data_IF_998158215444
#
_entry.id   IF_998158215444
#
_cell.length_a   1.000
_cell.length_b   1.000
_cell.length_c   1.000
_cell.angle_alpha   90.00
_cell.angle_beta   90.00
_cell.angle_gamma   90.00
#
_symmetry.space_group_name_H-M   'P 1'
#
loop_
_entity.id
_entity.type
_entity.pdbx_description
1 polymer ?
#
# COMPACT_ATOMS: atom_id res chain seq x y z
N UNK A 1 -18.56 -57.76 -32.51
CA UNK A 1 -18.42 -56.46 -31.68
C UNK A 1 -19.17 -56.27 -30.36
N UNK A 2 -18.43 -57.01 -29.38
CA UNK A 2 -19.88 -57.04 -28.27
C UNK A 2 -18.43 -57.04 -26.67
N UNK A 3 -17.23 -57.54 -26.98
CA UNK A 3 -15.84 -57.81 -25.52
C UNK A 3 -15.49 -56.11 -25.90
N UNK A 4 -15.07 -56.71 -26.86
CA UNK A 4 -13.61 -55.31 -27.34
C UNK A 4 -14.18 -53.89 -27.52
N UNK A 5 -14.96 -53.88 -28.09
CA UNK A 5 -15.61 -52.09 -28.03
C UNK A 5 -16.20 -51.98 -26.67
N UNK A 6 -17.01 -52.55 -26.03
CA UNK A 6 -17.14 -52.46 -24.57
C UNK A 6 -15.56 -52.04 -23.52
N UNK A 7 -14.80 -52.87 -23.63
CA UNK A 7 -13.78 -52.80 -22.99
C UNK A 7 -13.21 -51.32 -23.88
N UNK A 8 -12.90 -50.84 -24.61
CA UNK A 8 -12.26 -50.05 -25.18
C UNK A 8 -13.13 -48.60 -25.23
N UNK A 9 -14.23 -49.12 -25.19
CA UNK A 9 -15.36 -47.50 -24.34
C UNK A 9 -15.01 -47.73 -23.06
N UNK A 10 -14.93 -48.51 -22.00
CA UNK A 10 -14.73 -48.86 -20.39
C UNK A 10 -13.04 -47.65 -20.30
N UNK A 11 -12.24 -48.08 -20.93
CA UNK A 11 -10.81 -47.53 -21.52
C UNK A 11 -11.24 -45.83 -21.48
N UNK A 12 -11.61 -45.54 -22.88
CA UNK A 12 -11.70 -44.43 -23.09
C UNK A 12 -12.63 -43.72 -21.76
N UNK A 13 -13.69 -43.93 -20.94
CA UNK A 13 -14.73 -43.52 -20.05
C UNK A 13 -13.84 -42.82 -18.56
N UNK A 14 -12.40 -44.43 -18.42
CA UNK A 14 -11.31 -44.29 -17.16
C UNK A 14 -10.57 -43.38 -17.58
N UNK A 15 -9.94 -43.35 -18.99
CA UNK A 15 -8.58 -42.42 -19.19
C UNK A 15 -9.67 -40.59 -18.97
N UNK A 16 -10.78 -40.50 -19.88
CA UNK A 16 -11.69 -38.98 -19.48
C UNK A 16 -11.54 -38.77 -18.22
N UNK A 17 -11.99 -39.73 -16.98
CA UNK A 17 -12.02 -39.65 -16.09
C UNK A 17 -11.18 -39.37 -14.72
N UNK A 18 -10.24 -39.87 -15.13
CA UNK A 18 -8.68 -39.47 -14.55
C UNK A 18 -7.88 -38.05 -15.21
N UNK A 19 -8.13 -37.48 -15.76
CA UNK A 19 -7.92 -36.31 -16.83
C UNK A 19 -8.59 -35.58 -15.91
N UNK A 20 -10.23 -35.55 -16.13
CA UNK A 20 -10.83 -34.51 -15.52
C UNK A 20 -10.74 -34.27 -13.74
N UNK A 21 -10.30 -35.46 -13.23
CA UNK A 21 -9.84 -35.54 -11.50
C UNK A 21 -8.33 -34.50 -11.28
N UNK A 22 -7.55 -34.92 -12.03
CA UNK A 22 -6.16 -33.99 -12.38
C UNK A 22 -6.37 -32.55 -12.78
N UNK A 23 -7.42 -32.09 -13.29
CA UNK A 23 -7.90 -30.83 -13.51
C UNK A 23 -8.58 -30.05 -12.58
N UNK A 24 -8.93 -30.91 -12.29
CA UNK A 24 -10.27 -30.85 -10.78
C UNK A 24 -9.32 -30.79 -9.60
N UNK A 25 -8.31 -31.25 -9.66
CA UNK A 25 -6.96 -31.01 -8.63
C UNK A 25 -6.10 -30.00 -8.60
N UNK A 26 -5.68 -29.33 -10.44
CA UNK A 26 -5.09 -28.43 -10.16
C UNK A 26 -6.01 -27.05 -9.85
N UNK A 27 -7.55 -26.72 -10.33
CA UNK A 27 -8.23 -25.89 -10.32
C UNK A 27 -8.37 -25.98 -8.67
N UNK A 28 -8.40 -26.85 -7.53
CA UNK A 28 -8.59 -26.34 -6.49
C UNK A 28 -6.77 -26.13 -5.38
N UNK A 29 -6.01 -26.23 -6.22
CA UNK A 29 -4.63 -25.49 -5.84
C UNK A 29 -4.30 -24.35 -6.49
N UNK A 30 -5.06 -24.35 -7.77
CA UNK A 30 -4.79 -22.51 -8.38
C UNK A 30 -5.54 -21.79 -7.43
N UNK A 31 -6.68 -22.12 -6.83
CA UNK A 31 -7.59 -21.83 -5.78
C UNK A 31 -7.19 -21.03 -4.21
N UNK A 32 -6.73 -22.32 -3.98
CA UNK A 32 -5.64 -22.06 -2.62
C UNK A 32 -4.64 -20.74 -2.95
N UNK A 33 -3.82 -21.04 -4.14
CA UNK A 33 -2.87 -19.86 -4.52
C UNK A 33 -3.62 -17.92 -4.53
N UNK A 34 -4.83 -18.67 -5.25
CA UNK A 34 -5.91 -17.26 -5.23
C UNK A 34 -6.10 -16.68 -3.92
N UNK A 35 -6.71 -17.45 -2.91
CA UNK A 35 -7.01 -17.36 -1.83
C UNK A 35 -6.12 -16.45 -0.83
N UNK A 36 -4.99 -16.79 -0.99
CA UNK A 36 -3.66 -16.17 -0.38
C UNK A 36 -3.27 -14.89 -1.14
N UNK A 37 -2.86 -14.73 -2.16
CA UNK A 37 -2.98 -13.31 -2.86
C UNK A 37 -3.68 -12.84 -2.77
N UNK A 38 -5.31 -13.07 -2.63
CA UNK A 38 -6.00 -11.73 -2.03
C UNK A 38 -6.08 -11.63 -0.62
N UNK A 39 -5.75 -12.34 0.41
CA UNK A 39 -5.71 -12.17 1.61
C UNK A 39 -4.18 -11.39 1.76
N UNK A 40 -3.37 -11.07 1.23
CA UNK A 40 -2.21 -10.30 1.59
C UNK A 40 -2.57 -9.09 0.77
N UNK A 41 -3.22 -8.96 -0.74
CA UNK A 41 -3.51 -8.14 -1.59
C UNK A 41 -4.59 -6.99 -0.68
N UNK A 42 -5.74 -7.34 -0.11
CA UNK A 42 -6.39 -7.09 0.90
C UNK A 42 -5.24 -6.19 1.83
N UNK A 43 -4.65 -7.78 2.88
CA UNK A 43 -3.65 -6.84 3.52
C UNK A 43 -2.88 -5.33 3.29
N UNK A 44 -1.91 -5.43 1.97
CA UNK A 44 -1.59 -4.46 1.20
C UNK A 44 -2.32 -3.17 1.10
N UNK A 45 -3.34 -3.04 0.69
CA UNK A 45 -4.41 -1.92 0.42
C UNK A 45 -4.56 -1.35 1.72
N UNK A 46 -5.06 -2.49 3.20
CA UNK A 46 -5.48 -1.51 4.21
C UNK A 46 -4.11 -0.45 4.90
N UNK A 47 -2.81 -1.60 4.43
CA UNK A 47 -1.77 -1.01 5.14
C UNK A 47 -1.37 0.45 4.16
N UNK A 48 -1.48 0.42 3.31
CA UNK A 48 -1.89 1.27 2.16
C UNK A 48 -2.19 2.90 2.81
N UNK A 49 -3.90 2.29 3.15
CA UNK A 49 -4.88 2.87 2.87
C UNK A 49 -4.53 4.25 4.90
N UNK A 50 -3.91 3.07 5.55
CA UNK A 50 -3.69 3.75 7.23
C UNK A 50 -2.68 4.42 6.96
N UNK A 51 -1.80 4.09 6.04
CA UNK A 51 -0.79 5.39 6.08
C UNK A 51 -0.31 6.19 5.11
N UNK A 52 -1.57 6.42 3.95
CA UNK A 52 -2.21 7.60 3.75
C UNK A 52 -2.83 8.18 4.48
N UNK A 53 -3.20 7.71 5.63
CA UNK A 53 -4.13 8.63 6.50
C UNK A 53 -3.57 9.36 7.54
N UNK A 54 -2.12 8.32 8.02
CA UNK A 54 -1.18 8.84 8.74
C UNK A 54 -0.01 10.10 8.33
N UNK A 55 0.05 9.77 7.18
CA UNK A 55 0.95 10.86 6.29
C UNK A 55 -0.15 12.09 6.28
N UNK A 56 -1.60 12.15 5.57
CA UNK A 56 -2.21 13.07 5.71
C UNK A 56 -2.30 14.01 7.04
N UNK A 57 -2.90 13.40 7.88
CA UNK A 57 -2.66 13.57 9.44
C UNK A 57 -1.33 14.47 10.03
N UNK A 58 -0.58 13.61 9.98
CA UNK A 58 1.26 14.62 9.56
C UNK A 58 1.22 15.67 8.96
N UNK A 59 0.88 15.70 8.05
CA UNK A 59 0.78 16.83 7.19
C UNK A 59 -0.33 18.51 7.58
N UNK A 60 -1.50 17.53 8.27
CA UNK A 60 -2.39 18.30 8.73
C UNK A 60 -1.93 18.94 10.02
N UNK A 61 -1.18 18.50 10.94
CA UNK A 61 -0.56 18.84 11.80
C UNK A 61 1.06 19.86 11.59
N UNK A 62 1.66 19.39 10.78
CA UNK A 62 2.54 20.03 10.03
C UNK A 62 2.50 21.83 9.95
N UNK A 63 1.10 21.92 8.85
CA UNK A 63 -0.04 23.15 8.15
C UNK A 63 0.01 24.05 9.52
N UNK A 64 -1.01 23.35 10.33
CA UNK A 64 -1.72 23.78 11.76
C UNK A 64 -0.08 24.62 12.37
N UNK A 65 1.02 23.88 12.89
CA UNK A 65 2.14 24.48 13.72
C UNK A 65 2.62 25.20 12.94
N UNK A 66 2.78 25.22 11.30
CA UNK A 66 3.13 26.46 10.08
C UNK A 66 2.15 27.60 10.76
N UNK A 67 1.18 27.29 10.25
CA UNK A 67 0.38 29.07 11.02
C UNK A 67 0.55 29.46 11.78
N UNK A 68 0.40 28.53 12.88
CA UNK A 68 0.66 29.54 14.52
C UNK A 68 1.91 29.28 14.41
N UNK A 69 3.08 29.16 14.01
CA UNK A 69 4.56 29.78 13.89
C UNK A 69 4.66 31.39 13.21
N UNK A 70 3.63 31.09 12.36
CA UNK A 70 3.82 32.66 11.54
C UNK A 70 2.83 33.50 12.20
N UNK A 71 1.98 33.24 12.37
CA UNK A 71 1.18 34.06 13.21
C UNK A 71 1.95 34.37 14.64
N UNK A 72 2.54 33.71 15.69
CA UNK A 72 3.51 34.42 16.43
C UNK A 72 4.72 35.21 16.24
N UNK A 73 5.00 35.14 15.03
CA UNK A 73 6.32 35.65 14.12
C UNK A 73 5.97 37.16 13.91
N UNK A 74 4.82 37.06 12.99
CA UNK A 74 4.02 38.40 12.74
C UNK A 74 3.62 39.09 14.32
N UNK A 75 2.97 38.56 15.24
CA UNK A 75 2.46 39.42 16.37
C UNK A 75 4.31 40.01 17.07
N UNK A 76 5.45 39.25 16.69
CA UNK A 76 6.46 39.37 17.54
C UNK A 76 7.03 40.53 16.43
N UNK A 77 6.67 40.80 15.04
CA UNK A 77 7.52 41.90 14.33
C UNK A 77 6.66 43.08 14.69
N UNK A 78 5.06 42.92 14.61
CA UNK A 78 4.39 43.96 15.22
C UNK A 78 4.46 44.76 16.70
N UNK A 79 4.96 43.88 17.49
CA UNK A 79 5.24 44.21 18.87
C UNK A 79 6.68 44.99 18.89
N UNK A 80 7.96 44.81 17.74
CA UNK A 80 9.22 45.66 17.92
C UNK A 80 8.68 46.85 17.05
N UNK A 81 7.45 47.16 16.36
CA UNK A 81 7.75 48.35 15.83
C UNK A 81 6.66 49.24 17.08
N UNK A 82 6.03 48.64 18.10
CA UNK A 82 5.68 49.52 19.16
C UNK A 82 6.88 49.71 20.31
N UNK A 83 7.99 49.09 19.92
CA UNK A 83 9.12 49.40 20.71
C UNK A 83 9.89 51.22 20.86
N UNK A 84 9.91 51.49 19.69
CA UNK A 84 9.87 52.97 19.43
C UNK A 84 8.75 53.84 19.88
N UNK A 85 7.87 53.53 20.32
CA UNK A 85 6.39 53.78 20.52
C UNK A 85 6.21 53.76 21.66
N UNK A 86 6.95 52.97 22.73
CA UNK A 86 6.60 52.98 24.14
C UNK A 86 7.81 54.08 25.18
N UNK A 87 6.59 55.14 25.81
CA UNK A 87 7.49 56.05 26.22
C UNK A 87 8.21 55.75 27.85
N UNK A 88 8.09 54.62 28.19
CA UNK A 88 9.04 54.44 29.37
C UNK A 88 9.87 53.29 29.22
N UNK A 89 10.71 53.36 30.15
CA UNK A 89 11.70 51.92 30.16
C UNK A 89 11.25 50.62 30.38
N UNK A 90 10.08 50.51 31.73
CA UNK A 90 9.37 49.57 31.85
C UNK A 90 8.71 49.11 30.65
N UNK A 91 7.63 49.88 30.46
CA UNK A 91 7.17 49.34 28.90
C UNK A 91 8.05 48.90 27.92
N UNK A 92 9.45 49.30 27.69
CA UNK A 92 10.43 49.21 26.46
C UNK A 92 10.37 47.37 27.03
N UNK A 93 11.16 47.16 27.78
CA UNK A 93 11.43 46.65 29.03
C UNK A 93 10.43 44.80 28.70
N UNK A 94 9.22 45.25 28.61
CA UNK A 94 7.95 44.21 28.91
C UNK A 94 7.76 43.97 27.47
N UNK A 95 7.63 45.10 26.16
CA UNK A 95 7.62 44.61 25.49
C UNK A 95 8.73 43.63 24.59
N UNK A 96 9.84 44.07 25.14
CA UNK A 96 10.88 43.26 24.63
C UNK A 96 11.12 41.83 25.38
N UNK A 97 10.59 41.40 26.19
CA UNK A 97 10.43 40.49 26.80
C UNK A 97 9.07 39.43 26.25
N UNK A 98 8.30 40.05 25.75
CA UNK A 98 7.49 39.62 25.03
C UNK A 98 7.60 39.02 23.72
N UNK A 99 8.33 39.94 23.13
CA UNK A 99 9.26 39.58 21.34
C UNK A 99 9.81 38.47 21.97
N UNK A 100 10.97 38.33 22.97
CA UNK A 100 11.95 36.98 23.23
C UNK A 100 10.71 36.08 23.37
N UNK A 101 9.64 35.79 23.96
CA UNK A 101 9.39 34.81 24.18
C UNK A 101 8.44 34.30 23.29
N UNK A 102 8.25 34.97 22.29
CA UNK A 102 7.53 34.66 21.10
C UNK A 102 8.00 33.88 20.08
N UNK A 103 9.41 34.79 20.06
CA UNK A 103 10.90 33.85 19.45
C UNK A 103 10.69 32.74 19.70
N UNK A 104 11.27 32.52 20.88
CA UNK A 104 11.23 31.35 21.38
C UNK A 104 10.24 30.33 21.10
N UNK A 105 9.06 31.01 21.64
CA UNK A 105 7.76 30.05 21.25
C UNK A 105 7.73 29.28 19.41
N UNK A 106 8.22 30.05 18.63
CA UNK A 106 8.23 30.03 17.03
C UNK A 106 9.46 29.31 16.87
N UNK A 107 10.23 29.27 17.23
CA UNK A 107 11.69 28.41 17.65
C UNK A 107 11.15 27.04 18.38
N UNK A 108 10.60 26.64 18.69
CA UNK A 108 9.90 25.53 19.46
C UNK A 108 9.02 25.29 18.38
N UNK A 109 7.92 25.70 17.75
CA UNK A 109 7.17 25.03 16.68
C UNK A 109 7.90 24.88 15.71
N UNK A 110 9.11 25.06 14.86
CA UNK A 110 9.48 24.97 13.84
C UNK A 110 10.58 23.83 14.29
N UNK A 111 11.52 23.32 15.94
CA UNK A 111 11.84 21.80 15.92
C UNK A 111 11.82 21.81 17.10
N UNK A 112 11.52 20.43 17.51
CA UNK A 112 10.82 19.98 18.99
C UNK A 112 11.39 18.62 19.26
N UNK A 113 12.90 18.33 19.33
CA UNK A 113 13.30 17.05 19.01
C UNK A 113 12.88 16.31 20.41
N UNK A 114 12.25 16.65 21.78
CA UNK A 114 11.89 16.26 22.79
C UNK A 114 10.14 15.31 22.14
N UNK A 115 9.81 15.85 21.89
CA UNK A 115 8.27 15.28 21.73
C UNK A 115 8.25 14.97 20.56
N UNK A 116 8.77 15.28 19.35
CA UNK A 116 8.89 14.95 17.89
C UNK A 116 7.60 15.69 16.89
N UNK A 117 7.55 16.48 18.05
CA UNK A 117 5.98 17.10 17.29
C UNK A 117 6.70 19.17 16.61
N UNK A 118 7.39 18.97 16.89
CA UNK A 118 8.89 20.31 15.56
C UNK A 118 7.75 19.90 14.24
N UNK A 119 7.96 21.04 13.54
CA UNK A 119 7.58 21.41 11.68
C UNK A 119 8.25 20.06 11.18
N UNK A 120 9.64 20.25 11.63
CA UNK A 120 10.90 19.37 11.00
C UNK A 120 10.58 17.81 11.28
N UNK A 121 10.07 17.98 12.48
CA UNK A 121 10.04 15.64 12.58
C UNK A 121 8.69 15.76 12.35
N UNK A 122 7.48 16.22 11.92
CA UNK A 122 6.40 16.52 11.42
C UNK A 122 6.78 15.82 10.22
N UNK A 123 7.70 16.83 9.32
CA UNK A 123 7.23 16.90 8.13
C UNK A 123 8.53 14.93 7.66
N UNK A 124 9.49 15.21 8.71
CA UNK A 124 10.27 13.70 8.87
C UNK A 124 9.51 12.70 8.55
N UNK A 125 8.83 12.41 9.73
CA UNK A 125 7.65 11.57 9.97
C UNK A 125 6.70 11.50 8.58
N UNK A 126 6.12 12.51 8.15
CA UNK A 126 4.95 12.32 6.96
C UNK A 126 5.73 11.57 5.90
N UNK A 127 7.04 12.30 5.65
CA UNK A 127 7.68 11.49 4.35
C UNK A 127 8.06 9.46 4.78
N UNK A 128 8.28 9.44 5.77
CA UNK A 128 8.67 7.96 6.04
C UNK A 128 7.07 7.44 6.01
N UNK A 129 6.33 7.88 6.48
CA UNK A 129 5.10 7.46 6.51
C UNK A 129 4.02 7.04 4.41
N UNK A 130 4.86 7.89 3.53
CA UNK A 130 4.39 8.04 2.12
C UNK A 130 5.48 6.92 1.82
N UNK A 131 6.49 6.62 2.42
CA UNK A 131 7.20 5.74 1.92
C UNK A 131 6.91 4.67 2.33
N UNK A 132 6.12 4.31 3.29
CA UNK A 132 5.51 3.26 3.82
C UNK A 132 4.43 2.75 3.07
N UNK A 133 3.68 3.79 2.96
CA UNK A 133 2.49 4.08 2.01
C UNK A 133 3.02 3.34 0.34
N UNK A 134 3.48 3.85 -0.01
CA UNK A 134 3.84 3.57 -1.50
C UNK A 134 4.38 2.03 -1.66
N UNK A 135 5.32 1.73 -0.52
CA UNK A 135 5.60 0.39 -0.26
C UNK A 135 4.76 -0.62 -0.74
N UNK A 136 3.65 -0.50 0.59
CA UNK A 136 2.46 -1.26 0.61
C UNK A 136 1.21 -1.29 -0.22
N UNK A 137 1.16 -0.23 -1.33
CA UNK A 137 0.48 -0.03 -2.47
C UNK A 137 1.43 -0.24 -4.19
N UNK A 138 2.87 -0.84 -3.91
CA UNK A 138 3.63 -1.78 -5.40
C UNK A 138 3.03 -3.52 -4.49
N UNK A 139 3.65 -3.28 -3.60
CA UNK A 139 2.97 -5.05 -2.86
C UNK A 139 1.62 -5.42 -3.40
N UNK A 140 0.51 -3.94 -3.11
CA UNK A 140 -1.05 -4.15 -3.71
C UNK A 140 -1.22 -4.92 -5.05
N UNK A 141 -0.85 -3.62 -5.73
CA UNK A 141 -0.70 -3.99 -7.02
C UNK A 141 0.16 -5.38 -7.54
N UNK A 142 1.09 -5.99 -7.45
CA UNK A 142 1.73 -7.03 -7.06
C UNK A 142 0.61 -8.60 -7.12
N UNK A 143 0.14 -8.27 -5.99
CA UNK A 143 -1.39 -9.03 -5.16
C UNK A 143 -2.44 -8.96 -6.44
N UNK A 144 -2.81 -8.40 -6.82
CA UNK A 144 -3.77 -7.87 -8.05
C UNK A 144 -4.00 -8.98 -8.96
N UNK A 145 -2.10 -8.30 -9.77
CA UNK A 145 -1.92 -9.35 -11.08
C UNK A 145 -2.13 -10.50 -10.65
N UNK A 146 -1.45 -10.81 -9.67
CA UNK A 146 -1.28 -12.50 -9.14
C UNK A 146 -2.44 -13.08 -9.29
N UNK A 147 -3.40 -12.33 -8.55
CA UNK A 147 -5.46 -12.59 -8.23
C UNK A 147 -5.66 -12.91 -9.51
N UNK A 148 -5.61 -11.81 -10.47
CA UNK A 148 -6.18 -11.92 -11.75
C UNK A 148 -5.68 -12.89 -13.05
N UNK A 149 -3.91 -13.19 -12.59
CA UNK A 149 -3.52 -14.67 -13.02
C UNK A 149 -4.14 -16.08 -13.00
N UNK A 150 -4.30 -16.06 -11.29
CA UNK A 150 -5.50 -17.26 -10.67
C UNK A 150 -6.34 -17.31 -11.59
N UNK A 151 -7.34 -16.05 -11.35
CA UNK A 151 -8.89 -16.57 -11.78
C UNK A 151 -8.93 -16.86 -12.71
N UNK A 152 -8.11 -16.57 -14.26
CA UNK A 152 -7.72 -16.44 -15.50
C UNK A 152 -7.55 -17.90 -15.46
N UNK A 153 -6.55 -18.46 -15.03
CA UNK A 153 -6.16 -20.06 -15.06
C UNK A 153 -7.25 -20.59 -14.40
N UNK A 154 -7.71 -20.35 -13.76
CA UNK A 154 -9.32 -21.39 -12.94
C UNK A 154 -10.26 -20.94 -13.96
N UNK A 155 -10.31 -20.08 -14.59
CA UNK A 155 -11.50 -19.97 -16.12
C UNK A 155 -11.43 -20.89 -16.87
N UNK A 156 -9.53 -21.26 -17.55
CA UNK A 156 -9.05 -21.88 -18.37
C UNK A 156 -9.42 -23.35 -18.21
N UNK A 157 -8.60 -23.15 -17.10
CA UNK A 157 -8.59 -24.82 -16.53
C UNK A 157 -10.16 -25.94 -15.77
N UNK A 158 -11.12 -24.30 -16.06
CA UNK A 158 -12.53 -24.95 -15.82
C UNK A 158 -13.22 -25.65 -17.64
N UNK A 159 -12.67 -24.88 -18.46
CA UNK A 159 -13.14 -24.89 -19.61
C UNK A 159 -12.49 -25.77 -20.68
N UNK A 160 -11.25 -26.28 -19.84
CA UNK A 160 -10.70 -27.67 -20.74
C UNK A 160 -11.49 -28.30 -20.13
N UNK A 161 -12.17 -28.87 -18.95
CA UNK A 161 -12.91 -30.04 -18.47
C UNK A 161 -14.75 -30.14 -19.25
N UNK A 162 -14.47 -29.47 -19.85
CA UNK A 162 -15.70 -28.57 -20.34
C UNK A 162 -15.50 -29.40 -22.29
N UNK A 163 -14.54 -28.59 -22.83
CA UNK A 163 -14.32 -28.71 -24.27
C UNK A 163 -13.15 -29.95 -24.39
N UNK A 164 -12.27 -30.46 -23.51
CA UNK A 164 -11.92 -31.27 -23.87
C UNK A 164 -9.98 -30.81 -24.51
N UNK A 165 -9.87 -29.71 -24.44
CA UNK A 165 -8.53 -29.00 -25.41
C UNK A 165 -7.35 -29.39 -24.19
N UNK A 166 -6.65 -29.71 -24.76
CA UNK A 166 -5.44 -29.93 -23.43
C UNK A 166 -4.57 -28.44 -24.00
N UNK A 167 -4.33 -27.86 -24.78
CA UNK A 167 -4.54 -26.32 -25.09
C UNK A 167 -4.79 -25.30 -23.53
N UNK A 168 -5.67 -25.90 -23.47
CA UNK A 168 -6.38 -24.82 -22.17
C UNK A 168 -5.39 -25.36 -21.08
N UNK A 169 -5.92 -26.62 -20.54
CA UNK A 169 -4.63 -26.81 -19.48
C UNK A 169 -3.11 -26.45 -19.37
N UNK A 170 -2.76 -26.50 -20.67
CA UNK A 170 -1.53 -25.90 -20.26
C UNK A 170 -1.17 -24.18 -20.58
N UNK A 171 -1.99 -23.62 -21.17
CA UNK A 171 -2.52 -22.20 -20.74
C UNK A 171 -2.59 -21.83 -19.07
N UNK A 172 -3.63 -22.40 -18.55
CA UNK A 172 -3.83 -22.52 -17.50
C UNK A 172 -3.14 -22.59 -16.46
N UNK A 173 -2.04 -23.87 -16.69
CA UNK A 173 -0.34 -23.94 -15.77
C UNK A 173 0.53 -23.06 -16.02
N UNK A 174 0.48 -22.14 -17.42
CA UNK A 174 1.29 -20.98 -17.30
C UNK A 174 1.15 -19.97 -16.48
N UNK A 175 -0.54 -19.93 -16.64
CA UNK A 175 -0.93 -18.71 -15.99
C UNK A 175 -0.54 -18.60 -14.24
N UNK A 176 -0.46 -20.05 -13.62
CA UNK A 176 -0.44 -20.23 -12.73
C UNK A 176 1.12 -19.97 -11.86
N UNK A 177 2.18 -20.50 -12.93
CA UNK A 177 3.33 -20.16 -12.98
C UNK A 177 3.35 -18.71 -12.61
N UNK A 178 3.25 -17.60 -13.69
CA UNK A 178 2.76 -16.62 -13.64
C UNK A 178 2.23 -15.20 -12.05
N UNK A 179 1.18 -15.89 -11.79
CA UNK A 179 0.90 -15.87 -10.59
C UNK A 179 1.48 -15.98 -9.39
N UNK A 180 2.02 -17.06 -8.96
CA UNK A 180 3.35 -17.64 -8.37
C UNK A 180 4.23 -16.81 -8.30
N UNK A 181 4.91 -15.97 -9.49
CA UNK A 181 5.93 -15.22 -9.76
C UNK A 181 5.92 -13.95 -9.07
N UNK A 182 4.28 -13.54 -9.54
CA UNK A 182 3.97 -12.52 -9.41
C UNK A 182 4.07 -12.20 -8.34
N UNK A 183 3.59 -12.87 -6.75
CA UNK A 183 3.04 -13.29 -5.45
C UNK A 183 4.43 -13.26 -4.68
N UNK A 184 5.51 -13.78 -5.59
CA UNK A 184 7.01 -13.88 -5.00
C UNK A 184 7.19 -12.70 -5.08
N UNK A 185 7.38 -11.63 -6.61
CA UNK A 185 7.64 -10.65 -6.52
C UNK A 185 7.39 -9.42 -5.56
N UNK A 186 5.88 -9.60 -5.23
CA UNK A 186 5.16 -8.73 -4.39
C UNK A 186 5.72 -8.96 -3.05
N UNK A 187 6.31 -10.03 -2.80
CA UNK A 187 6.69 -10.46 -1.36
C UNK A 187 8.40 -9.86 -1.04
N UNK A 188 8.97 -10.45 -2.12
CA UNK A 188 10.56 -10.05 -2.26
C UNK A 188 11.07 -8.89 -2.81
N UNK A 189 10.30 -7.90 -3.52
CA UNK A 189 10.48 -7.01 -4.89
C UNK A 189 10.13 -6.08 -5.23
N UNK A 190 8.93 -5.48 -4.53
CA UNK A 190 7.51 -4.74 -4.83
C UNK A 190 7.94 -3.69 -5.83
N UNK A 191 9.47 -3.50 -5.90
CA UNK A 191 9.06 -2.44 -6.33
C UNK A 191 10.00 -2.08 -8.07
N UNK A 192 9.98 -3.33 -8.26
CA UNK A 192 10.14 -3.79 -9.45
C UNK A 192 9.34 -3.48 -10.88
N UNK A 193 8.12 -3.71 -10.94
CA UNK A 193 6.91 -3.27 -11.43
C UNK A 193 6.25 -2.01 -10.66
N UNK A 194 6.79 -0.75 -11.22
CA UNK A 194 5.83 0.42 -11.34
C UNK A 194 4.90 0.33 -12.45
N UNK A 195 3.68 0.16 -11.81
CA UNK A 195 2.58 -0.30 -12.52
C UNK A 195 1.81 1.40 -11.81
N UNK A 196 1.15 2.02 -13.03
CA UNK A 196 0.85 3.07 -12.66
C UNK A 196 -0.87 3.57 -11.75
#
# INVERSE_FOLDING_TARGET
>A
MSAHESMEQADQAKEASHENRNIALLIAVIALCLALSETLGKGAQTESIAKNVEASNLWAFFQAKSIRRTTVQTAAEQARLSLSAAGDDAAKAAVQKQIDDWQKTAARYRSEPETKEGTEQLAERAKVAEEERDLAQAKYHHYELASAAFQIGIVLASATIITGMLALAWISGLLTLLGVAFTALGIFMPHLLHLP
#
